data_IF_414914242941
#
_entry.id   IF_414914242941
#
_cell.length_a   1.000
_cell.length_b   1.000
_cell.length_c   1.000
_cell.angle_alpha   90.00
_cell.angle_beta   90.00
_cell.angle_gamma   90.00
#
_symmetry.space_group_name_H-M   'P 1'
#
loop_
_entity.id
_entity.type
_entity.pdbx_description
1 polymer ?
#
# COMPACT_ATOMS: atom_id res chain seq x y z
N UNK A 1 -8.96 10.11 -20.45
CA UNK A 1 -8.76 11.89 -20.36
C UNK A 1 -8.03 12.43 -19.84
N UNK A 2 -7.95 13.62 -19.79
CA UNK A 2 -6.62 14.38 -18.65
C UNK A 2 -7.27 15.78 -18.28
N UNK A 3 -7.77 16.08 -17.43
CA UNK A 3 -8.43 17.04 -17.20
C UNK A 3 -7.36 17.98 -16.58
N UNK A 4 -7.48 19.24 -16.83
CA UNK A 4 -6.51 20.60 -16.29
C UNK A 4 -7.39 20.52 -14.88
N UNK A 5 -6.83 20.63 -13.65
CA UNK A 5 -7.11 20.77 -12.15
C UNK A 5 -6.25 21.60 -11.75
N UNK A 6 -6.75 22.85 -11.00
CA UNK A 6 -5.82 24.01 -10.10
C UNK A 6 -5.65 23.48 -9.16
N UNK A 7 -5.09 23.54 -8.31
CA UNK A 7 -4.60 22.81 -6.64
C UNK A 7 -3.53 24.45 -6.17
N UNK A 8 -3.75 24.91 -5.20
CA UNK A 8 -2.65 25.15 -4.32
C UNK A 8 -1.81 24.08 -3.64
N UNK A 9 -0.70 24.63 -3.39
CA UNK A 9 0.24 23.34 -2.99
C UNK A 9 1.25 24.06 -2.03
N UNK A 10 2.05 23.61 -1.30
CA UNK A 10 2.54 24.08 -0.68
C UNK A 10 4.16 23.92 -1.26
N UNK A 11 4.86 24.86 -1.97
CA UNK A 11 6.03 24.40 -2.66
C UNK A 11 7.17 23.68 -1.87
N UNK A 12 7.15 23.93 -0.78
CA UNK A 12 8.87 23.19 0.23
C UNK A 12 8.10 21.93 0.22
N UNK A 13 7.29 21.02 0.25
CA UNK A 13 6.76 20.10 0.16
C UNK A 13 6.56 19.50 -1.31
N UNK A 14 6.64 19.99 -2.27
CA UNK A 14 6.73 19.42 -3.94
C UNK A 14 8.33 19.90 -3.85
N UNK A 15 8.82 20.39 -3.32
CA UNK A 15 10.60 20.66 -3.75
C UNK A 15 11.07 19.33 -2.78
N UNK A 16 10.19 18.82 -1.59
CA UNK A 16 11.40 18.11 -1.06
C UNK A 16 10.59 16.49 -1.21
N UNK A 17 9.57 16.62 -2.22
CA UNK A 17 9.34 15.30 -2.71
C UNK A 17 9.46 14.99 -4.22
N UNK A 18 10.45 16.48 -5.09
CA UNK A 18 11.31 16.11 -5.71
C UNK A 18 12.38 15.35 -5.54
N UNK A 19 13.11 16.33 -4.23
CA UNK A 19 14.53 16.03 -3.91
C UNK A 19 14.80 14.73 -3.51
N UNK A 20 13.36 13.84 -2.56
CA UNK A 20 13.62 12.88 -1.81
C UNK A 20 13.58 11.74 -3.05
N UNK A 21 12.43 11.63 -3.78
CA UNK A 21 11.88 10.73 -5.20
C UNK A 21 12.78 11.02 -6.69
N UNK A 22 13.58 11.89 -6.46
CA UNK A 22 13.83 12.06 -7.77
C UNK A 22 13.48 12.61 -9.22
N UNK A 23 12.33 13.29 -8.82
CA UNK A 23 11.10 13.79 -9.82
C UNK A 23 11.68 14.51 -10.95
N UNK A 24 11.22 14.63 -11.95
CA UNK A 24 11.39 15.83 -12.42
C UNK A 24 10.23 17.31 -12.86
N UNK A 25 8.84 16.87 -12.21
CA UNK A 25 8.31 18.15 -11.87
C UNK A 25 7.40 18.29 -11.04
N UNK A 26 6.27 19.29 -10.51
CA UNK A 26 5.63 18.96 -9.39
C UNK A 26 4.21 18.07 -9.75
N UNK A 27 4.33 17.55 -11.51
CA UNK A 27 2.90 17.13 -11.69
C UNK A 27 3.35 15.72 -11.26
N UNK A 28 4.39 15.08 -11.60
CA UNK A 28 5.20 13.75 -11.26
C UNK A 28 4.95 13.84 -9.52
N UNK A 29 5.29 14.66 -9.14
CA UNK A 29 5.32 14.52 -7.68
C UNK A 29 4.14 14.41 -7.31
N UNK A 30 2.76 15.21 -7.79
CA UNK A 30 1.43 14.70 -7.43
C UNK A 30 1.14 13.44 -7.39
N UNK A 31 1.48 12.77 -9.07
CA UNK A 31 0.97 11.81 -9.21
C UNK A 31 1.07 10.69 -8.78
N UNK A 32 2.86 10.89 -8.73
CA UNK A 32 3.16 9.93 -7.39
C UNK A 32 2.58 9.52 -6.77
N UNK A 33 2.17 10.56 -5.21
CA UNK A 33 1.70 10.82 -4.41
C UNK A 33 0.15 10.13 -4.33
N UNK A 34 -1.03 10.46 -5.19
CA UNK A 34 -2.01 10.27 -5.90
C UNK A 34 -2.40 8.93 -6.19
N UNK A 35 -0.74 8.20 -6.74
CA UNK A 35 -0.77 6.64 -6.52
C UNK A 35 -0.19 6.15 -5.73
N UNK A 36 0.63 6.64 -4.94
CA UNK A 36 0.89 5.67 -3.53
C UNK A 36 -0.65 5.56 -2.63
N UNK A 37 -1.61 7.06 -2.39
CA UNK A 37 -2.84 6.54 -1.70
C UNK A 37 -3.59 5.88 -2.38
N UNK A 38 -3.65 5.61 -3.17
CA UNK A 38 -4.56 4.78 -4.07
C UNK A 38 -3.98 3.47 -3.79
N UNK A 39 -2.67 2.91 -4.09
CA UNK A 39 -2.21 1.50 -4.24
C UNK A 39 -2.19 1.23 -2.51
N UNK A 40 -1.98 1.96 -1.48
CA UNK A 40 -2.27 1.84 0.07
C UNK A 40 -3.37 1.28 0.17
N UNK A 41 -4.91 2.19 -0.48
CA UNK A 41 -6.12 1.84 -0.10
C UNK A 41 -6.67 0.51 -0.87
N UNK A 42 -6.04 0.21 -1.80
CA UNK A 42 -5.85 -1.16 -2.52
C UNK A 42 -5.46 -2.36 -1.73
N UNK A 43 -4.17 -2.04 -1.48
CA UNK A 43 -3.47 -2.89 -0.26
C UNK A 43 -4.00 -3.11 1.19
N UNK A 44 -5.10 -2.19 1.18
CA UNK A 44 -5.94 -2.63 2.56
C UNK A 44 -7.07 -3.14 2.57
N UNK A 45 -7.53 -2.87 1.13
CA UNK A 45 -8.74 -3.95 0.90
C UNK A 45 -8.31 -5.19 0.65
N UNK A 46 -7.15 -5.37 -0.19
CA UNK A 46 -6.52 -6.91 0.30
C UNK A 46 -6.29 -7.37 1.37
N UNK A 47 -6.04 -6.37 2.09
CA UNK A 47 -5.70 -7.04 3.92
C UNK A 47 -6.74 -7.71 4.32
N UNK A 48 -8.36 -7.74 3.90
CA UNK A 48 -9.27 -8.26 4.20
C UNK A 48 -9.79 -9.16 3.97
N UNK A 49 -9.33 -9.66 2.56
CA UNK A 49 -8.62 -11.07 2.03
C UNK A 49 -7.91 -11.71 2.62
N UNK A 50 -8.00 -11.99 4.19
CA UNK A 50 -7.29 -13.38 4.91
C UNK A 50 -7.75 -14.50 4.10
N UNK A 51 -7.42 -14.95 3.14
CA UNK A 51 -7.90 -16.55 2.41
C UNK A 51 -7.15 -17.51 3.58
N UNK A 52 -7.50 -18.19 4.54
CA UNK A 52 -7.63 -18.99 5.46
C UNK A 52 -7.29 -20.27 4.87
N UNK A 53 -7.75 -20.24 2.96
CA UNK A 53 -7.76 -21.74 2.14
C UNK A 53 -6.35 -21.77 1.58
N UNK A 54 -5.08 -20.40 1.91
CA UNK A 54 -3.81 -20.99 1.54
C UNK A 54 -2.95 -21.14 2.87
N UNK A 55 -3.39 -21.21 3.55
CA UNK A 55 -2.87 -21.39 4.71
C UNK A 55 -2.66 -23.45 5.06
N UNK A 56 -1.85 -23.81 4.26
CA UNK A 56 -1.86 -25.48 4.58
C UNK A 56 -1.04 -26.03 5.85
N UNK A 57 -0.54 -25.10 6.80
CA UNK A 57 -0.73 -24.93 8.02
C UNK A 57 -1.98 -25.53 8.61
N UNK A 58 -3.36 -25.15 8.43
CA UNK A 58 -4.61 -25.36 8.79
C UNK A 58 -4.98 -26.90 9.13
N UNK A 59 -4.16 -27.44 7.93
CA UNK A 59 -4.70 -28.83 7.53
C UNK A 59 -3.41 -29.72 8.60
N UNK A 60 -2.79 -29.05 9.00
CA UNK A 60 -1.61 -30.07 9.85
C UNK A 60 -2.01 -30.44 11.41
N UNK A 61 -2.23 -32.11 11.38
CA UNK A 61 -2.87 -32.32 12.69
C UNK A 61 -2.34 -31.84 13.68
N UNK A 62 -2.43 -30.93 14.40
CA UNK A 62 -1.55 -31.05 15.76
C UNK A 62 -1.22 -32.49 16.43
N UNK A 63 0.02 -32.93 16.19
CA UNK A 63 0.66 -34.09 16.85
C UNK A 63 1.09 -33.53 17.99
N UNK A 64 0.32 -32.86 18.95
CA UNK A 64 0.17 -33.14 20.36
C UNK A 64 -0.13 -34.24 21.42
N UNK A 65 1.22 -35.28 21.15
CA UNK A 65 1.34 -36.42 21.95
C UNK A 65 1.42 -35.58 23.64
N UNK A 66 0.23 -35.33 24.41
CA UNK A 66 0.35 -35.63 25.81
C UNK A 66 -0.44 -35.86 26.51
N UNK A 67 0.24 -37.64 27.06
CA UNK A 67 -0.81 -38.67 27.69
C UNK A 67 -0.85 -37.78 29.05
N UNK A 68 -2.52 -38.66 29.27
CA UNK A 68 -2.82 -38.26 30.89
C UNK A 68 -3.85 -39.31 31.06
N UNK A 69 -3.18 -40.11 31.72
CA UNK A 69 -3.67 -41.28 32.90
C UNK A 69 -4.30 -42.12 32.50
#
# INVERSE_FOLDING_TARGET
MRKKVEIEIDVDLIGEAIRRFHLADAREAVNLALRTLLAEADAAEAAEEYDEFSDLSAWQPRRGGDSVR
#
